data_IF_523115471855
#
_entry.id   IF_523115471855
#
_cell.length_a   1.000
_cell.length_b   1.000
_cell.length_c   1.000
_cell.angle_alpha   90.00
_cell.angle_beta   90.00
_cell.angle_gamma   90.00
#
_symmetry.space_group_name_H-M   'P 1'
#
loop_
_entity.id
_entity.type
_entity.pdbx_description
1 polymer ?
#
# COMPACT_ATOMS: atom_id res chain seq x y z
N UNK A 1 -6.11 -17.92 37.90
CA UNK A 1 -5.56 -17.95 36.50
C UNK A 1 -6.86 -18.43 35.46
N UNK A 2 -7.68 -17.34 35.06
CA UNK A 2 -8.59 -16.92 33.78
C UNK A 2 -8.57 -17.78 33.12
N UNK A 3 -8.98 -18.60 32.15
CA UNK A 3 -8.96 -19.10 31.33
C UNK A 3 -10.61 -18.45 30.52
N UNK A 4 -10.13 -17.17 30.28
CA UNK A 4 -11.26 -16.98 29.22
C UNK A 4 -11.56 -17.53 27.55
N UNK A 5 -12.89 -17.94 27.41
CA UNK A 5 -13.19 -18.71 26.62
C UNK A 5 -12.71 -17.97 25.22
N UNK A 6 -11.82 -18.33 24.71
CA UNK A 6 -10.88 -17.97 22.75
C UNK A 6 -12.16 -17.34 22.11
N UNK A 7 -13.09 -16.34 21.61
CA UNK A 7 -13.88 -16.58 21.23
C UNK A 7 -13.91 -16.72 19.35
N UNK A 8 -14.35 -17.88 19.02
CA UNK A 8 -14.08 -18.46 17.37
C UNK A 8 -14.02 -17.71 16.38
N UNK A 9 -14.82 -16.66 16.34
CA UNK A 9 -15.20 -15.34 15.80
C UNK A 9 -13.87 -14.88 15.50
N UNK A 10 -12.82 -14.53 16.23
CA UNK A 10 -11.67 -13.85 15.83
C UNK A 10 -10.45 -14.30 15.87
N UNK A 11 -10.41 -15.88 15.73
CA UNK A 11 -9.37 -16.93 15.68
C UNK A 11 -8.66 -16.30 13.86
N UNK A 12 -9.22 -16.21 12.96
CA UNK A 12 -8.71 -15.84 11.49
C UNK A 12 -7.97 -14.40 12.01
N UNK A 13 -8.36 -13.65 12.28
CA UNK A 13 -8.15 -12.05 12.36
C UNK A 13 -6.74 -12.40 13.44
N UNK A 14 -6.59 -13.08 14.55
CA UNK A 14 -5.41 -13.31 15.77
C UNK A 14 -4.23 -13.79 14.61
N UNK A 15 -4.64 -15.20 13.69
CA UNK A 15 -3.94 -15.31 13.21
C UNK A 15 -3.19 -14.75 11.99
N UNK A 16 -4.12 -13.49 11.61
CA UNK A 16 -3.72 -12.68 10.17
C UNK A 16 -2.42 -12.01 11.47
N UNK A 17 -3.49 -11.47 12.52
CA UNK A 17 -1.97 -10.20 12.99
C UNK A 17 -1.02 -10.76 13.41
N UNK A 18 -0.53 -12.12 13.98
CA UNK A 18 0.53 -13.04 13.76
C UNK A 18 1.24 -13.09 13.17
N UNK A 19 1.03 -13.65 11.86
CA UNK A 19 1.12 -13.84 10.88
C UNK A 19 1.90 -12.82 10.30
N UNK A 20 1.42 -11.24 10.01
CA UNK A 20 1.73 -10.04 9.90
C UNK A 20 3.24 -9.56 10.81
N UNK A 21 3.21 -10.04 12.50
CA UNK A 21 4.02 -9.65 13.38
C UNK A 21 5.34 -10.71 12.77
N UNK A 22 5.92 -11.85 12.45
CA UNK A 22 6.40 -13.18 11.83
C UNK A 22 6.77 -12.66 10.57
N UNK A 23 6.17 -12.02 9.44
CA UNK A 23 6.84 -11.79 8.65
C UNK A 23 7.37 -10.10 8.69
N UNK A 24 6.99 -9.23 9.60
CA UNK A 24 7.79 -7.81 10.03
C UNK A 24 8.79 -8.16 10.54
N UNK A 25 9.07 -9.57 11.16
CA UNK A 25 10.50 -9.46 12.31
C UNK A 25 11.32 -10.72 11.49
N UNK A 26 10.85 -11.23 10.78
CA UNK A 26 11.98 -12.75 10.26
C UNK A 26 11.70 -12.71 8.45
N UNK A 27 10.89 -11.90 8.31
CA UNK A 27 10.85 -11.99 6.30
C UNK A 27 9.69 -12.61 6.54
N UNK A 28 9.22 -12.64 4.68
CA UNK A 28 8.17 -13.48 4.29
C UNK A 28 8.00 -14.81 4.25
N UNK A 29 9.55 -15.35 3.79
CA UNK A 29 10.22 -16.67 3.86
C UNK A 29 10.08 -17.59 4.97
N UNK A 30 9.85 -16.85 6.21
CA UNK A 30 9.64 -17.39 7.50
C UNK A 30 8.01 -18.04 7.87
N UNK A 31 7.38 -17.46 7.21
CA UNK A 31 6.01 -17.56 7.10
C UNK A 31 5.87 -18.87 7.30
N UNK A 32 5.07 -19.84 8.66
CA UNK A 32 5.26 -20.81 9.18
C UNK A 32 3.76 -21.42 10.30
N UNK A 33 2.80 -22.03 9.31
CA UNK A 33 1.70 -22.14 10.32
C UNK A 33 1.35 -22.72 11.33
N UNK A 34 2.59 -24.10 11.36
CA UNK A 34 2.66 -24.43 13.26
C UNK A 34 3.39 -23.64 14.38
N UNK A 35 4.36 -22.41 13.53
CA UNK A 35 4.45 -21.62 14.41
C UNK A 35 3.57 -20.37 15.02
N UNK A 36 2.80 -20.02 14.10
CA UNK A 36 1.33 -19.25 14.33
C UNK A 36 0.55 -20.02 15.05
N UNK A 37 0.36 -21.29 15.18
CA UNK A 37 -0.72 -22.42 15.77
C UNK A 37 -0.29 -22.12 17.59
N UNK A 38 1.15 -22.42 18.00
CA UNK A 38 1.96 -22.24 19.23
C UNK A 38 1.84 -20.55 19.53
N UNK A 39 1.59 -19.82 18.81
CA UNK A 39 1.67 -18.25 19.32
C UNK A 39 0.40 -17.81 19.16
N UNK A 40 -0.70 -18.42 18.73
CA UNK A 40 -2.02 -17.83 18.85
C UNK A 40 -2.85 -19.21 19.93
N UNK A 41 -1.88 -20.15 20.84
CA UNK A 41 -2.52 -21.15 21.83
C UNK A 41 -3.54 -21.91 21.20
N UNK A 42 -3.40 -22.30 20.07
CA UNK A 42 -3.87 -23.49 19.03
C UNK A 42 -3.56 -24.39 18.50
N UNK A 43 -4.76 -25.47 18.26
CA UNK A 43 -3.82 -26.63 17.54
C UNK A 43 -3.56 -26.45 16.08
N UNK A 44 -2.71 -27.07 15.39
CA UNK A 44 -2.39 -26.76 14.39
C UNK A 44 -3.58 -27.18 13.45
N UNK A 45 -4.55 -28.07 13.30
CA UNK A 45 -5.78 -28.59 12.72
C UNK A 45 -6.59 -27.47 12.62
N UNK A 46 -6.58 -26.30 13.45
CA UNK A 46 -7.71 -25.05 14.38
C UNK A 46 -6.75 -23.78 12.74
N UNK A 47 -5.66 -24.22 12.58
CA UNK A 47 -5.24 -23.34 11.72
C UNK A 47 -5.55 -23.54 10.16
N UNK A 48 -5.40 -25.09 10.30
CA UNK A 48 -5.66 -25.18 8.85
C UNK A 48 -6.90 -25.21 8.36
N UNK A 49 -8.09 -25.28 9.42
CA UNK A 49 -9.56 -24.91 8.75
C UNK A 49 -9.75 -23.31 8.97
N UNK A 50 -8.72 -22.55 8.90
CA UNK A 50 -8.77 -21.11 8.07
C UNK A 50 -7.70 -21.34 7.23
N UNK A 51 -6.84 -21.52 6.79
CA UNK A 51 -6.08 -21.56 6.24
C UNK A 51 -5.29 -22.82 5.32
N UNK A 52 -5.55 -23.06 4.20
CA UNK A 52 -4.99 -24.65 3.36
C UNK A 52 -4.26 -24.81 3.24
N UNK A 53 -3.27 -23.90 3.85
CA UNK A 53 -1.70 -23.63 3.57
C UNK A 53 -0.90 -22.62 3.93
N UNK A 54 0.41 -22.76 3.71
CA UNK A 54 1.10 -21.18 3.37
C UNK A 54 0.69 -20.18 2.54
N UNK A 55 0.40 -20.62 1.16
CA UNK A 55 0.04 -19.94 0.18
C UNK A 55 -1.16 -19.16 0.31
N UNK A 56 -2.46 -20.11 0.85
CA UNK A 56 -3.88 -19.41 1.51
C UNK A 56 -3.69 -18.32 2.52
N UNK A 57 -2.59 -18.80 3.23
CA UNK A 57 -2.74 -17.35 4.16
C UNK A 57 -1.48 -16.62 3.28
N UNK A 58 -1.01 -16.72 3.22
CA UNK A 58 0.30 -15.46 1.66
C UNK A 58 -0.74 -14.52 0.89
N UNK A 59 -2.27 -15.06 0.22
CA UNK A 59 -3.14 -14.57 0.10
C UNK A 59 -4.18 -13.60 0.79
N UNK A 60 -4.50 -14.03 1.62
CA UNK A 60 -5.07 -13.73 2.67
C UNK A 60 -4.26 -12.37 3.54
N UNK A 61 -2.84 -12.58 3.38
CA UNK A 61 -1.91 -11.30 4.06
C UNK A 61 -1.95 -10.02 3.26
N UNK A 62 -1.93 -11.10 1.61
CA UNK A 62 -2.03 -9.35 0.50
C UNK A 62 -3.34 -9.08 0.27
N UNK A 63 -4.66 -9.63 0.76
CA UNK A 63 -5.48 -9.49 0.72
C UNK A 63 -6.03 -7.94 2.13
N UNK A 64 -5.45 -8.74 2.92
CA UNK A 64 -5.92 -7.57 3.79
C UNK A 64 -4.74 -6.53 3.69
N UNK A 65 -3.63 -6.54 3.18
CA UNK A 65 -2.78 -5.21 3.20
C UNK A 65 -2.96 -4.55 2.05
N UNK A 66 -3.64 -4.97 0.97
CA UNK A 66 -4.58 -4.12 -0.06
C UNK A 66 -5.75 -3.29 0.47
N UNK A 67 -6.69 -4.04 1.59
CA UNK A 67 -7.61 -3.52 2.16
C UNK A 67 -7.13 -1.79 2.82
N UNK A 68 -5.98 -2.33 3.46
CA UNK A 68 -5.89 -1.51 4.37
C UNK A 68 -4.71 0.01 3.44
N UNK A 69 -4.34 -0.46 2.62
CA UNK A 69 -3.56 0.71 1.88
C UNK A 69 -4.63 1.51 0.99
N UNK A 70 -6.05 0.84 0.43
CA UNK A 70 -6.81 1.18 -0.48
C UNK A 70 -7.57 2.02 0.94
N UNK A 71 -8.22 1.42 2.23
CA UNK A 71 -8.71 2.62 3.54
C UNK A 71 -7.47 4.06 4.03
N UNK A 72 -6.56 3.75 3.81
CA UNK A 72 -5.65 4.65 4.18
C UNK A 72 -5.51 5.70 3.40
N UNK A 73 -5.46 5.58 1.44
CA UNK A 73 -5.29 6.08 0.78
C UNK A 73 -6.48 7.45 0.07
N UNK A 74 -7.75 6.31 0.61
CA UNK A 74 -9.14 6.95 0.47
C UNK A 74 -9.31 8.17 1.65
N UNK A 75 -8.30 7.60 2.56
CA UNK A 75 -8.81 8.67 4.27
C UNK A 75 -7.84 10.45 3.73
N UNK A 76 -7.25 10.05 3.23
CA UNK A 76 -5.79 10.96 2.83
C UNK A 76 -6.10 12.01 1.66
N UNK A 77 -6.92 11.98 0.79
CA UNK A 77 -7.24 12.42 0.05
C UNK A 77 -8.62 12.96 -0.43
N UNK A 78 -9.04 14.20 -0.82
CA UNK A 78 -10.37 14.84 -1.36
C UNK A 78 -10.12 15.97 -2.29
N UNK A 79 -10.24 14.67 -3.65
CA UNK A 79 -9.43 15.94 -4.13
C UNK A 79 -10.42 16.86 -5.05
N UNK A 80 -11.57 16.13 -4.46
CA UNK A 80 -12.86 17.09 -5.50
C UNK A 80 -12.66 18.76 -4.93
N UNK A 81 -12.21 18.94 -3.53
CA UNK A 81 -11.82 19.97 -2.54
C UNK A 81 -10.67 20.79 -2.44
N UNK A 82 -9.57 20.09 -3.29
CA UNK A 82 -8.24 20.07 -3.29
C UNK A 82 -7.44 20.56 -4.42
N UNK A 83 -6.22 20.89 -4.45
CA UNK A 83 -5.25 21.35 -5.49
C UNK A 83 -4.85 19.89 -5.94
N UNK A 84 -4.55 19.60 -7.00
CA UNK A 84 -3.77 18.42 -7.48
C UNK A 84 -2.77 18.91 -6.95
N UNK A 85 -2.02 19.26 -7.13
CA UNK A 85 -0.60 18.82 -5.97
C UNK A 85 -0.66 18.67 -4.73
N UNK A 86 -1.63 18.70 -4.04
CA UNK A 86 -1.94 18.34 -2.56
C UNK A 86 -2.42 16.91 -2.52
N UNK A 87 -3.24 16.81 -3.69
CA UNK A 87 -4.33 15.52 -3.56
C UNK A 87 -2.79 14.35 -3.91
N UNK A 88 -1.89 14.61 -4.84
CA UNK A 88 -0.84 13.67 -5.11
C UNK A 88 0.35 13.97 -3.97
N UNK A 89 0.04 14.83 -3.36
CA UNK A 89 1.11 14.39 -1.99
C UNK A 89 0.60 13.71 -0.67
N UNK A 90 -0.80 13.88 -0.65
CA UNK A 90 -0.95 13.22 0.42
C UNK A 90 -1.38 11.85 -0.52
N UNK A 91 -1.45 11.72 -0.88
CA UNK A 91 -1.62 10.21 -1.71
C UNK A 91 -0.32 9.83 -1.70
N UNK A 92 0.69 10.51 -1.87
CA UNK A 92 2.39 9.69 -2.27
C UNK A 92 2.97 9.27 -0.69
N UNK A 93 2.46 10.54 0.07
CA UNK A 93 3.03 10.28 2.05
C UNK A 93 1.90 8.75 2.49
N UNK A 94 0.85 8.80 2.66
CA UNK A 94 0.04 7.69 2.97
C UNK A 94 0.59 6.26 2.28
N UNK A 95 0.81 6.45 1.47
CA UNK A 95 1.95 5.13 0.06
C UNK A 95 3.06 4.94 0.90
N UNK A 96 3.85 5.84 1.49
CA UNK A 96 5.18 5.69 1.68
C UNK A 96 5.08 5.07 2.82
N UNK A 97 4.31 6.21 4.27
CA UNK A 97 4.05 5.78 5.49
C UNK A 97 3.50 4.03 6.00
N UNK A 98 2.56 3.70 4.56
CA UNK A 98 1.96 2.09 4.51
C UNK A 98 3.11 1.51 4.15
N UNK A 99 3.93 1.05 3.36
CA UNK A 99 5.07 0.67 2.81
C UNK A 99 6.47 0.60 3.80
N UNK A 100 6.36 1.65 4.74
CA UNK A 100 7.79 1.70 5.63
C UNK A 100 7.24 0.96 6.92
N UNK A 101 5.74 1.12 7.37
CA UNK A 101 5.14 0.39 8.46
C UNK A 101 5.14 -0.93 8.24
N UNK A 102 4.66 -1.51 7.18
CA UNK A 102 4.52 -3.11 6.88
C UNK A 102 5.30 -3.40 5.31
N UNK A 103 7.24 -3.16 5.80
CA UNK A 103 8.14 -2.98 4.60
C UNK A 103 7.71 -4.67 4.17
N UNK A 104 7.85 -5.67 4.98
CA UNK A 104 7.81 -7.09 4.59
C UNK A 104 6.09 -7.28 3.88
N UNK A 105 4.88 -7.22 4.23
CA UNK A 105 4.10 -7.19 3.81
C UNK A 105 3.90 -6.62 2.26
N UNK A 106 4.14 -5.00 2.04
CA UNK A 106 4.61 -4.22 0.97
C UNK A 106 5.30 -5.08 -0.17
N UNK A 107 6.69 -5.42 -0.14
CA UNK A 107 6.94 -6.30 -0.63
C UNK A 107 6.41 -7.52 -1.24
N UNK A 108 5.52 -8.19 -0.03
CA UNK A 108 5.07 -8.91 -0.65
C UNK A 108 3.78 -9.17 -1.58
N UNK A 109 3.04 -8.16 -1.36
CA UNK A 109 1.92 -7.78 -2.05
C UNK A 109 2.08 -7.16 -3.88
N UNK A 110 3.48 -6.89 -3.71
CA UNK A 110 3.71 -6.18 -4.98
C UNK A 110 5.01 -7.56 -5.87
N UNK A 111 5.30 -8.44 -4.76
CA UNK A 111 6.44 -9.39 -5.66
C UNK A 111 5.21 -10.55 -5.97
N UNK A 112 4.29 -10.88 -5.23
CA UNK A 112 3.47 -12.24 -5.60
C UNK A 112 2.65 -12.25 -7.08
N UNK A 113 3.16 -12.85 -7.67
CA UNK A 113 2.89 -13.37 -9.18
C UNK A 113 1.61 -13.83 -9.35
N UNK A 114 0.83 -14.59 -8.57
CA UNK A 114 -0.46 -14.46 -8.01
C UNK A 114 -1.34 -13.52 -8.12
N UNK A 115 -0.77 -12.22 -7.69
CA UNK A 115 -1.91 -11.04 -7.62
C UNK A 115 -2.24 -10.58 -9.30
N UNK A 116 -1.63 -11.30 -10.45
CA UNK A 116 -2.35 -11.16 -11.66
C UNK A 116 -3.47 -12.08 -12.14
N UNK A 117 -3.39 -13.01 -11.53
CA UNK A 117 -4.14 -14.30 -12.19
C UNK A 117 -5.23 -14.75 -10.91
N UNK A 118 -4.70 -13.96 -9.78
CA UNK A 118 -6.30 -14.35 -8.84
C UNK A 118 -7.34 -13.67 -8.62
N UNK A 119 -8.38 -13.86 -9.20
CA UNK A 119 -9.32 -12.59 -9.36
C UNK A 119 -9.31 -11.64 -8.38
N UNK A 120 -9.28 -12.21 -6.94
CA UNK A 120 -10.03 -11.30 -5.52
C UNK A 120 -8.85 -10.49 -5.30
N UNK A 121 -7.67 -10.82 -5.32
CA UNK A 121 -5.80 -10.36 -5.34
C UNK A 121 -5.97 -9.23 -6.64
N UNK A 122 -6.32 -9.26 -7.53
CA UNK A 122 -6.68 -8.48 -9.08
C UNK A 122 -7.10 -6.93 -8.26
N UNK A 123 -8.52 -7.72 -8.16
CA UNK A 123 -9.43 -6.55 -7.72
C UNK A 123 -9.65 -5.90 -6.72
N UNK A 124 -8.62 -6.30 -5.89
CA UNK A 124 -8.49 -5.46 -4.54
C UNK A 124 -7.63 -4.39 -5.07
N UNK A 125 -6.27 -5.07 -5.52
CA UNK A 125 -5.20 -4.48 -5.97
C UNK A 125 -5.40 -3.13 -6.70
N UNK A 126 -6.81 -3.39 -7.60
CA UNK A 126 -6.73 -2.34 -8.66
C UNK A 126 -7.56 -1.20 -7.69
N UNK A 127 -8.52 -1.88 -7.05
CA UNK A 127 -8.95 -0.79 -6.12
C UNK A 127 -8.39 0.23 -5.56
N UNK A 128 -6.94 -0.44 -4.87
CA UNK A 128 -5.93 0.56 -4.43
C UNK A 128 -4.95 2.18 -5.55
N UNK A 129 -5.17 1.93 -6.74
CA UNK A 129 -5.39 2.90 -7.40
C UNK A 129 -6.14 3.80 -8.14
N UNK A 130 -7.69 3.54 -7.54
CA UNK A 130 -8.59 4.22 -7.78
C UNK A 130 -8.69 6.06 -7.30
N UNK A 131 -8.20 5.89 -5.96
CA UNK A 131 -7.90 7.12 -5.35
C UNK A 131 -6.95 8.33 -6.36
N UNK A 132 -5.82 7.41 -6.67
CA UNK A 132 -4.68 7.83 -8.04
C UNK A 132 -5.65 8.45 -9.53
N UNK A 133 -6.29 7.63 -9.92
CA UNK A 133 -7.26 7.52 -10.71
C UNK A 133 -8.09 8.59 -10.46
N UNK A 134 -8.96 9.05 -9.50
CA UNK A 134 -9.60 10.11 -9.14
C UNK A 134 -9.01 11.18 -9.29
N UNK A 135 -7.87 11.79 -8.82
CA UNK A 135 -7.23 12.56 -8.73
C UNK A 135 -6.74 13.23 -10.18
N UNK A 136 -6.22 11.86 -11.33
CA UNK A 136 -6.11 12.55 -12.54
C UNK A 136 -7.11 12.75 -13.02
N UNK A 137 -8.11 12.24 -13.29
CA UNK A 137 -9.60 12.02 -13.90
C UNK A 137 -10.03 13.27 -13.70
N UNK A 138 -10.03 14.11 -12.48
CA UNK A 138 -10.44 15.26 -11.82
C UNK A 138 -9.82 17.00 -12.16
N UNK A 139 -8.48 16.19 -12.38
CA UNK A 139 -8.09 17.02 -13.02
C UNK A 139 -7.77 17.53 -15.04
N UNK A 140 -8.11 16.14 -15.74
CA UNK A 140 -8.55 15.97 -16.64
C UNK A 140 -10.03 16.94 -16.93
N UNK A 141 -11.18 16.57 -16.11
CA UNK A 141 -12.24 17.09 -15.81
C UNK A 141 -11.87 18.88 -15.84
N UNK A 142 -10.99 19.22 -15.16
CA UNK A 142 -10.54 20.69 -15.19
C UNK A 142 -10.02 21.45 -15.90
N UNK A 143 -9.41 20.24 -16.87
CA UNK A 143 -8.70 20.68 -17.88
C UNK A 143 -7.25 21.28 -17.68
N UNK A 144 -6.46 20.79 -16.77
CA UNK A 144 -5.67 20.63 -15.94
C UNK A 144 -4.27 19.83 -16.51
N UNK A 145 -4.80 18.59 -16.65
CA UNK A 145 -4.07 17.65 -17.41
C UNK A 145 -3.05 18.05 -18.23
N UNK A 146 -1.87 17.97 -18.89
CA UNK A 146 -1.62 18.22 -19.81
C UNK A 146 -1.20 16.87 -21.08
N UNK A 147 -2.02 16.94 -22.08
CA UNK A 147 -2.45 15.51 -22.91
C UNK A 147 -3.53 15.43 -22.14
N UNK A 148 -4.30 14.07 -23.01
CA UNK A 148 -5.72 13.26 -22.56
C UNK A 148 -4.99 12.36 -22.42
N UNK A 149 -3.75 11.53 -22.15
CA UNK A 149 -3.81 10.18 -21.25
C UNK A 149 -3.35 9.91 -19.82
N UNK A 150 -4.85 10.03 -19.33
CA UNK A 150 -5.37 9.81 -18.08
C UNK A 150 -4.49 7.97 -17.55
N UNK A 151 -4.39 7.43 -18.03
CA UNK A 151 -3.56 5.90 -18.01
C UNK A 151 -2.05 6.61 -17.91
N UNK A 152 -1.21 6.92 -18.90
CA UNK A 152 -0.42 7.40 -18.92
C UNK A 152 0.47 8.04 -17.53
N UNK A 153 -0.08 9.34 -17.76
CA UNK A 153 -0.47 10.12 -16.11
C UNK A 153 -0.25 9.12 -14.52
N UNK A 154 -1.39 8.54 -14.59
CA UNK A 154 -1.34 7.54 -13.28
C UNK A 154 -0.08 6.74 -13.46
N UNK A 155 -0.02 5.99 -14.25
CA UNK A 155 1.19 5.27 -14.68
C UNK A 155 2.71 5.74 -13.81
N UNK A 156 2.93 7.00 -14.68
CA UNK A 156 4.16 7.87 -14.50
C UNK A 156 4.21 8.16 -12.49
N UNK A 157 2.86 8.47 -12.13
CA UNK A 157 2.57 9.20 -10.55
C UNK A 157 3.13 8.22 -9.87
N UNK A 158 2.41 6.90 -10.35
CA UNK A 158 2.58 5.48 -9.41
C UNK A 158 4.33 4.78 -9.81
N UNK A 159 4.73 5.00 -10.69
CA UNK A 159 6.18 4.60 -10.70
C UNK A 159 6.65 5.44 -9.90
N UNK A 160 6.78 6.22 -9.93
CA UNK A 160 7.77 7.33 -9.13
C UNK A 160 7.51 7.22 -7.75
N UNK A 161 6.36 7.17 -7.49
CA UNK A 161 5.97 7.13 -5.95
C UNK A 161 6.38 5.35 -4.85
N UNK A 162 6.36 4.88 -5.67
CA UNK A 162 6.58 3.30 -5.86
C UNK A 162 7.97 3.12 -5.93
N UNK A 163 8.99 3.59 -6.66
CA UNK A 163 10.02 3.74 -6.78
C UNK A 163 10.62 4.05 -5.35
N UNK A 164 10.00 5.12 -5.26
CA UNK A 164 10.57 5.85 -3.98
C UNK A 164 10.66 5.05 -2.96
N UNK A 165 9.45 4.60 -2.64
CA UNK A 165 9.02 3.18 -1.47
C UNK A 165 9.85 2.13 -1.90
N UNK A 166 10.70 1.47 -2.61
CA UNK A 166 11.08 0.18 -3.19
C UNK A 166 12.87 0.87 -2.83
N UNK A 167 13.11 2.20 -3.14
CA UNK A 167 14.23 2.36 -2.64
C UNK A 167 14.54 2.31 -1.39
N UNK A 168 13.65 2.95 -0.48
CA UNK A 168 13.42 3.55 0.92
C UNK A 168 13.56 2.19 1.67
N UNK A 169 12.35 1.29 1.59
CA UNK A 169 12.32 -0.36 1.69
C UNK A 169 13.73 -1.34 2.14
N UNK A 170 14.13 -1.25 0.59
CA UNK A 170 15.58 -1.73 0.58
C UNK A 170 16.98 -1.00 0.81
N UNK A 171 16.75 0.17 1.72
CA UNK A 171 17.70 0.75 2.61
C UNK A 171 18.75 1.39 1.49
N UNK A 172 18.32 1.96 0.28
CA UNK A 172 19.21 2.24 -0.98
C UNK A 172 19.21 3.60 -0.81
N UNK A 173 18.37 4.37 -0.08
CA UNK A 173 18.57 5.56 0.90
C UNK A 173 19.10 6.03 2.18
N UNK A 174 19.77 5.32 2.63
CA UNK A 174 20.02 5.77 4.14
C UNK A 174 20.10 7.01 4.83
N UNK A 175 20.68 7.92 3.56
CA UNK A 175 20.89 9.50 4.17
C UNK A 175 19.33 10.15 4.58
N UNK A 176 18.17 9.43 3.57
CA UNK A 176 16.55 10.06 3.66
C UNK A 176 16.31 9.38 4.78
N UNK A 177 16.52 8.24 5.12
CA UNK A 177 15.44 7.53 6.54
C UNK A 177 16.32 7.70 7.78
N UNK A 178 17.47 7.99 7.80
CA UNK A 178 18.21 8.66 8.64
C UNK A 178 18.41 10.40 9.36
N UNK A 179 17.64 10.82 7.91
CA UNK A 179 17.65 12.75 8.11
C UNK A 179 16.01 12.96 9.07
N UNK A 180 16.29 13.10 9.84
CA UNK A 180 14.83 13.99 10.38
C UNK A 180 14.17 14.59 8.92
N UNK A 181 13.04 14.54 8.76
CA UNK A 181 12.67 15.59 7.62
C UNK A 181 12.84 15.20 6.46
N UNK A 182 13.73 14.34 6.02
CA UNK A 182 14.22 14.22 4.79
C UNK A 182 13.47 13.41 3.62
N UNK A 183 12.44 12.33 4.27
CA UNK A 183 11.27 11.90 3.47
C UNK A 183 10.48 13.00 3.33
N UNK A 184 10.00 13.72 3.55
CA UNK A 184 9.07 14.90 3.13
C UNK A 184 9.57 15.72 2.00
N UNK A 185 10.99 16.02 2.71
CA UNK A 185 11.76 16.75 1.24
C UNK A 185 11.62 15.77 -0.29
N UNK A 186 11.82 14.74 0.34
CA UNK A 186 11.90 14.32 -1.41
C UNK A 186 10.78 13.87 -1.81
N UNK A 187 9.67 13.20 -0.49
CA UNK A 187 8.02 13.61 -1.42
C UNK A 187 7.36 15.27 -1.92
N UNK A 188 8.19 15.95 -1.42
CA UNK A 188 7.63 17.71 -1.77
C UNK A 188 8.33 17.52 -3.13
N UNK A 189 9.67 17.24 -3.73
CA UNK A 189 10.60 17.14 -4.52
C UNK A 189 9.39 16.29 -5.51
N UNK A 190 9.26 14.99 -5.26
CA UNK A 190 9.11 14.40 -6.14
C UNK A 190 7.19 14.94 -6.63
N UNK A 191 6.59 15.25 -5.93
CA UNK A 191 5.14 15.71 -6.13
C UNK A 191 5.02 17.20 -6.74
N UNK A 192 5.83 17.92 -6.65
CA UNK A 192 6.42 18.89 -7.88
C UNK A 192 6.59 18.61 -9.02
N UNK A 193 7.51 17.72 -9.37
CA UNK A 193 8.17 17.53 -10.60
C UNK A 193 7.06 16.91 -10.88
N UNK A 194 6.14 15.82 -10.36
CA UNK A 194 5.52 15.35 -11.29
C UNK A 194 3.92 16.27 -11.82
N UNK A 195 3.78 17.41 -10.78
CA UNK A 195 2.84 18.38 -11.13
C UNK A 195 3.19 19.05 -11.76
N UNK A 196 4.42 19.99 -12.10
CA UNK A 196 4.97 20.56 -12.62
C UNK A 196 5.06 19.96 -14.44
N UNK A 197 5.07 18.66 -14.65
CA UNK A 197 5.38 17.60 -15.43
C UNK A 197 4.15 17.02 -15.88
N UNK A 198 2.85 16.98 -15.39
CA UNK A 198 1.87 16.38 -15.95
C UNK A 198 0.84 17.15 -15.66
N UNK A 199 0.62 18.32 -15.59
CA UNK A 199 -0.40 19.31 -14.78
C UNK A 199 0.21 20.90 -15.31
N UNK A 200 -1.15 21.98 -15.45
CA UNK A 200 -1.49 23.41 -15.97
C UNK A 200 -1.11 23.93 -14.34
N UNK A 201 -0.15 24.30 -14.06
CA UNK A 201 -0.19 25.82 -13.21
C UNK A 201 -1.62 26.65 -13.46
N UNK A 202 -2.15 26.74 -12.31
CA UNK A 202 -3.60 27.76 -12.34
C UNK A 202 -3.14 29.34 -12.88
N UNK A 203 -2.08 29.29 -12.62
CA UNK A 203 -1.08 30.55 -12.49
C UNK A 203 -0.68 30.58 -14.06
N UNK A 204 -0.12 29.60 -15.10
CA UNK A 204 0.72 29.51 -16.20
C UNK A 204 -0.62 30.35 -17.32
N UNK A 205 0.11 31.47 -18.41
CA UNK A 205 -0.59 32.40 -19.08
C UNK A 205 -0.86 31.16 -20.01
N UNK A 206 -2.41 31.24 -20.71
CA UNK A 206 -2.85 30.36 -21.70
C UNK A 206 -1.93 30.78 -22.83
N UNK A 207 -1.72 30.33 -23.90
CA UNK A 207 -0.97 30.36 -25.03
C UNK A 207 -1.75 30.57 -26.01
#
# INVERSE_FOLDING_TARGET
MSNEPYHHGHLREALIEAALAQIQSEGASALNLSKLARQCGVSQPAVYRHFAGKQALSFSLVHWGFERLVQRLQATTQPEQEETLTSIRGLAKAYLEFSLEYTELARMMFSLKERVTDPDLHAISKQAAGPLYQIVQIAQARQTLKGDDVEQAVRLIWASIHGLAVLLMDEQMPYVTQTPGAIEVHLDAIAQLLHDGLFISPDSPQA
#
